data_IF_760262156238
#
_entry.id   IF_760262156238
#
_cell.length_a   1.000
_cell.length_b   1.000
_cell.length_c   1.000
_cell.angle_alpha   90.00
_cell.angle_beta   90.00
_cell.angle_gamma   90.00
#
_symmetry.space_group_name_H-M   'P 1'
#
loop_
_entity.id
_entity.type
_entity.pdbx_description
1 polymer ?
#
# COMPACT_ATOMS: atom_id res chain seq x y z
N UNK A 1 12.20 13.81 -2.11
CA UNK A 1 11.69 12.60 -2.50
C UNK A 1 11.53 11.25 -1.39
N UNK A 2 10.32 10.83 -1.03
CA UNK A 2 10.82 9.26 -0.22
C UNK A 2 11.03 8.20 -0.89
N UNK A 3 11.75 7.46 -1.64
CA UNK A 3 12.15 5.98 -1.89
C UNK A 3 11.30 4.88 -1.18
N UNK A 4 10.20 4.46 -1.73
CA UNK A 4 9.84 3.18 -1.12
C UNK A 4 10.15 1.95 -1.27
N UNK A 5 10.46 1.38 -0.47
CA UNK A 5 11.02 -0.06 0.04
C UNK A 5 10.14 -1.00 0.31
N UNK A 6 10.95 -2.47 0.66
CA UNK A 6 9.80 -3.63 1.22
C UNK A 6 9.21 -3.07 2.81
N UNK A 7 10.49 -2.47 3.00
CA UNK A 7 10.20 -1.94 4.63
C UNK A 7 9.80 -0.68 5.06
N UNK A 8 9.00 0.27 3.55
CA UNK A 8 8.25 1.66 4.20
C UNK A 8 6.81 0.79 4.54
N UNK A 9 6.45 1.64 5.94
CA UNK A 9 5.20 1.10 6.63
C UNK A 9 3.86 1.75 5.91
N UNK A 10 3.34 0.95 5.82
CA UNK A 10 1.70 1.43 5.02
C UNK A 10 1.34 2.43 5.95
N UNK A 11 1.03 2.68 6.86
CA UNK A 11 0.71 4.26 7.53
C UNK A 11 1.00 5.15 7.31
N UNK A 12 2.66 5.23 6.70
CA UNK A 12 3.05 6.56 6.59
C UNK A 12 2.61 7.14 4.72
N UNK A 13 2.86 5.45 4.00
CA UNK A 13 2.16 5.87 2.91
C UNK A 13 0.87 6.37 2.74
N UNK A 14 -0.40 5.73 3.59
CA UNK A 14 -1.59 6.32 3.74
C UNK A 14 -1.45 7.50 4.18
N UNK A 15 -0.54 8.30 4.96
CA UNK A 15 -0.66 9.10 5.58
C UNK A 15 -0.15 10.22 4.78
N UNK A 16 0.46 9.88 3.84
CA UNK A 16 1.26 11.07 2.68
C UNK A 16 0.25 11.12 1.77
N UNK A 17 -0.35 9.40 1.60
CA UNK A 17 -1.23 9.50 0.15
C UNK A 17 -2.74 9.46 0.66
N UNK A 18 -3.99 9.64 1.30
CA UNK A 18 -4.98 9.09 1.99
C UNK A 18 -6.06 8.58 1.12
N UNK A 19 -5.85 8.81 -0.24
CA UNK A 19 -6.20 8.19 -1.24
C UNK A 19 -5.98 6.83 -1.85
N UNK A 20 -4.50 6.46 -1.53
CA UNK A 20 -3.76 5.42 -1.80
C UNK A 20 -4.40 3.85 -1.38
N UNK A 21 -5.29 3.78 0.26
CA UNK A 21 -5.83 2.90 0.40
C UNK A 21 -7.13 2.21 -0.22
N UNK A 22 -7.74 3.25 -1.15
CA UNK A 22 -8.78 2.94 -2.18
C UNK A 22 -8.38 2.51 -3.55
N UNK A 23 -7.37 2.90 -3.41
CA UNK A 23 -6.53 2.83 -4.91
C UNK A 23 -5.93 1.46 -5.09
N UNK A 24 -5.90 0.87 -3.73
CA UNK A 24 -5.31 -0.33 -3.32
C UNK A 24 -5.77 -1.34 -3.69
N UNK A 25 -7.28 -1.13 -3.13
CA UNK A 25 -8.11 -2.17 -2.88
C UNK A 25 -8.55 -2.27 -4.52
N UNK A 26 -8.69 -1.37 -5.13
CA UNK A 26 -8.49 -1.20 -6.81
C UNK A 26 -7.74 -2.65 -7.40
N UNK A 27 -6.69 -2.42 -7.15
CA UNK A 27 -5.15 -3.02 -7.55
C UNK A 27 -5.31 -4.54 -7.13
N UNK A 28 -5.95 -4.91 -6.23
CA UNK A 28 -6.19 -6.55 -5.33
C UNK A 28 -7.50 -6.61 -4.43
N UNK A 29 -8.10 -7.11 -4.51
CA UNK A 29 -9.95 -7.26 -3.11
C UNK A 29 -8.57 -7.40 -1.98
N UNK A 30 -7.43 -8.24 -2.24
CA UNK A 30 -7.31 -8.65 -0.79
C UNK A 30 -6.29 -7.37 0.12
N UNK A 31 -6.61 -6.16 -0.53
CA UNK A 31 -6.21 -5.04 -0.07
C UNK A 31 -7.53 -4.75 1.15
N UNK A 32 -8.31 -5.38 0.24
CA UNK A 32 -9.88 -5.07 1.22
C UNK A 32 -10.07 -5.20 2.60
N UNK A 33 -8.87 -5.57 3.30
CA UNK A 33 -8.73 -6.03 4.77
C UNK A 33 -8.01 -4.79 5.58
N UNK A 34 -7.60 -3.65 4.40
CA UNK A 34 -7.31 -2.62 5.21
C UNK A 34 -8.34 -1.42 5.66
N UNK A 35 -9.48 -2.21 5.15
CA UNK A 35 -10.64 -1.04 5.33
C UNK A 35 -11.60 -2.12 6.73
N UNK A 36 -10.73 -3.19 7.35
CA UNK A 36 -11.74 -3.80 8.07
C UNK A 36 -10.71 -2.95 9.62
N UNK A 37 -11.48 -3.42 10.65
CA UNK A 37 -11.04 -2.85 11.85
C UNK A 37 -9.11 -3.54 12.29
N UNK A 38 -9.72 -4.62 11.73
CA UNK A 38 -8.25 -5.28 12.05
C UNK A 38 -7.13 -5.04 11.35
N UNK A 39 -7.54 -4.74 10.13
CA UNK A 39 -6.45 -3.72 8.96
C UNK A 39 -6.12 -2.82 9.23
N UNK A 40 -6.73 -1.97 10.18
CA UNK A 40 -6.66 -0.76 10.62
C UNK A 40 -5.53 -0.83 11.85
N UNK A 41 -5.55 -1.64 12.53
CA UNK A 41 -4.73 -2.57 13.38
C UNK A 41 -3.08 -2.36 13.14
N UNK A 42 -3.39 -3.55 11.91
CA UNK A 42 -2.47 -3.86 11.30
C UNK A 42 -1.59 -2.81 10.57
N UNK A 43 -2.60 -1.84 10.06
CA UNK A 43 -1.06 -0.92 9.03
C UNK A 43 -0.43 -0.37 9.60
N UNK A 44 -0.46 0.30 11.44
CA UNK A 44 0.21 0.91 11.67
C UNK A 44 1.94 0.15 11.98
N UNK A 45 1.41 -1.32 12.11
CA UNK A 45 2.88 -1.64 11.99
C UNK A 45 3.11 -3.05 10.65
N UNK A 46 2.36 -2.62 9.64
CA UNK A 46 2.62 -3.23 8.57
C UNK A 46 3.25 -2.76 7.42
N UNK A 47 3.92 -3.53 7.17
CA UNK A 47 5.09 -2.83 5.66
C UNK A 47 4.56 -3.67 4.35
N UNK A 48 5.44 -3.05 3.29
CA UNK A 48 5.48 -3.76 2.40
C UNK A 48 5.65 -4.79 2.01
N UNK A 49 6.36 -5.59 2.83
CA UNK A 49 7.03 -6.93 2.76
C UNK A 49 6.03 -7.99 3.66
N UNK A 50 5.05 -7.19 4.47
CA UNK A 50 4.47 -7.98 5.31
C UNK A 50 2.72 -8.28 4.07
N UNK A 51 2.53 -7.29 3.69
CA UNK A 51 1.63 -6.96 2.87
C UNK A 51 1.89 -7.96 1.79
N UNK A 52 2.93 -8.37 1.16
CA UNK A 52 3.60 -8.94 0.07
C UNK A 52 2.97 -10.63 0.41
N UNK A 53 3.24 -11.04 1.97
CA UNK A 53 3.13 -11.69 2.51
C UNK A 53 1.45 -12.39 2.62
N UNK A 54 1.06 -11.46 2.78
CA UNK A 54 -0.45 -11.95 3.25
C UNK A 54 -1.45 -11.96 1.44
N UNK A 55 -0.97 -11.07 -0.20
CA UNK A 55 -1.35 -10.78 -0.66
C UNK A 55 -0.89 -11.97 -1.79
N UNK A 56 0.32 -12.31 -1.29
CA UNK A 56 0.94 -13.07 -2.13
C UNK A 56 1.42 -12.65 -3.89
N UNK A 57 1.86 -11.41 -3.57
CA UNK A 57 2.26 -9.99 -4.63
C UNK A 57 3.94 -9.97 -4.56
N UNK A 58 4.40 -10.10 -4.76
CA UNK A 58 6.18 -9.75 -4.62
C UNK A 58 5.90 -8.28 -4.31
N UNK A 59 7.04 -8.31 -3.01
CA UNK A 59 7.38 -7.19 -3.21
C UNK A 59 7.39 -5.40 -3.96
N UNK A 60 8.41 -6.09 -4.77
CA UNK A 60 8.63 -5.37 -5.97
C UNK A 60 6.87 -4.72 -6.83
N UNK A 61 6.42 -6.16 -6.73
CA UNK A 61 5.18 -5.82 -7.58
C UNK A 61 4.44 -4.51 -6.87
N UNK A 62 4.12 -4.62 -5.77
CA UNK A 62 3.48 -3.59 -5.17
C UNK A 62 4.34 -2.15 -4.84
N UNK A 63 5.49 -2.19 -4.54
CA UNK A 63 6.25 -1.41 -5.16
C UNK A 63 5.95 -0.49 -6.38
N UNK A 64 6.13 -1.13 -6.96
CA UNK A 64 5.94 -0.77 -8.45
C UNK A 64 4.31 -0.23 -8.66
N UNK A 65 3.45 -0.94 -8.83
CA UNK A 65 1.96 0.01 -8.67
C UNK A 65 1.69 0.88 -8.10
N UNK A 66 2.14 0.44 -6.41
CA UNK A 66 2.32 2.02 -5.74
C UNK A 66 2.47 3.50 -6.32
N UNK A 67 4.23 3.59 -7.17
CA UNK A 67 5.00 4.52 -7.90
C UNK A 67 3.97 4.70 -8.77
N UNK A 68 3.32 3.78 -9.30
CA UNK A 68 2.82 4.26 -10.61
C UNK A 68 1.52 4.78 -10.66
N UNK A 69 1.07 4.35 -9.48
CA UNK A 69 -0.72 4.93 -8.90
C UNK A 69 -0.24 6.71 -8.24
N UNK A 70 0.81 6.77 -7.79
CA UNK A 70 1.34 8.24 -7.32
C UNK A 70 1.97 8.84 -8.44
N UNK A 71 2.55 8.09 -9.41
CA UNK A 71 2.79 9.42 -10.38
C UNK A 71 1.46 9.73 -11.45
N UNK A 72 0.72 8.75 -11.28
CA UNK A 72 -0.80 8.82 -12.16
C UNK A 72 -1.57 9.92 -11.33
N UNK A 73 -2.07 9.92 -10.21
CA UNK A 73 -2.03 10.93 -9.39
C UNK A 73 -2.32 12.47 -9.52
N UNK A 74 -0.34 12.54 -9.29
CA UNK A 74 0.21 13.78 -9.43
C UNK A 74 -0.09 13.87 -10.63
N UNK A 75 -0.42 13.51 -11.74
CA UNK A 75 -0.61 13.95 -13.50
C UNK A 75 -1.63 14.58 -13.68
N UNK A 76 -2.22 14.28 -12.72
CA UNK A 76 -3.98 14.80 -12.86
C UNK A 76 -4.03 15.95 -12.93
#
# INVERSE_FOLDING_TARGET
MSTITAETKLSDLIAQYPWLKEEMVKVNEKFKMLNSPVGKLMMGKATIAEMSKRSGMDAESIISRINELITNHTNQ
#
